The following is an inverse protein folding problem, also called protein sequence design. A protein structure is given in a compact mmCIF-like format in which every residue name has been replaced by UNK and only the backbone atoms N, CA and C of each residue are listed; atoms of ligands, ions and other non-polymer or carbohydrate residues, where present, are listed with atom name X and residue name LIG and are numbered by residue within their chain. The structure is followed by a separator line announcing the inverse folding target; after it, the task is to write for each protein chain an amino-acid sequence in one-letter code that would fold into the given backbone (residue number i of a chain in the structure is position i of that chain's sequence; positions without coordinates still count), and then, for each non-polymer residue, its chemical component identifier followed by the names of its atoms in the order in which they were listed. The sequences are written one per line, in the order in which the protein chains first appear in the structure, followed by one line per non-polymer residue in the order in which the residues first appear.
data_IF_289395467850
#
_entry.id   IF_289395467850
#
_cell.length_a   1.000
_cell.length_b   1.000
_cell.length_c   1.000
_cell.angle_alpha   90.00
_cell.angle_beta   90.00
_cell.angle_gamma   90.00
#
_symmetry.space_group_name_H-M   'P 1'
#
loop_
_entity.id
_entity.type
_entity.pdbx_description
1 polymer ?
#
# COMPACT_ATOMS: atom_id res chain seq x y z
N UNK A 1 -14.58 12.77 -23.24
CA UNK A 1 -15.12 12.25 -21.67
C UNK A 1 -14.31 11.63 -20.54
N UNK A 2 -14.88 12.64 -19.68
CA UNK A 2 -13.72 12.37 -18.52
C UNK A 2 -14.38 11.06 -17.83
N UNK A 3 -13.85 10.37 -17.82
CA UNK A 3 -13.52 9.14 -16.99
C UNK A 3 -13.20 9.36 -15.39
N UNK A 4 -13.94 9.68 -14.68
CA UNK A 4 -14.56 9.74 -13.34
C UNK A 4 -13.72 8.45 -12.49
N UNK A 5 -12.81 8.40 -11.95
CA UNK A 5 -12.35 7.36 -11.68
C UNK A 5 -12.41 7.43 -10.31
N UNK A 6 -13.79 6.47 -9.93
CA UNK A 6 -14.33 6.50 -8.58
C UNK A 6 -12.88 6.03 -8.01
N UNK A 7 -12.40 6.78 -7.29
CA UNK A 7 -10.74 6.61 -6.45
C UNK A 7 -11.14 5.49 -5.17
N UNK A 8 -11.40 4.33 -5.66
CA UNK A 8 -11.03 3.25 -4.57
C UNK A 8 -9.63 2.64 -4.37
N UNK A 9 -9.06 3.45 -2.88
CA UNK A 9 -7.76 3.44 -2.87
C UNK A 9 -7.59 1.23 -3.06
N UNK A 10 -6.74 1.16 -3.56
CA UNK A 10 -6.15 -0.16 -4.25
C UNK A 10 -5.68 -0.90 -2.18
N UNK A 11 -6.21 -1.54 -1.17
CA UNK A 11 -5.77 -1.58 -0.08
C UNK A 11 -4.72 -2.72 -0.54
N UNK A 12 -3.29 -2.79 -0.09
CA UNK A 12 -2.40 -3.98 -0.39
C UNK A 12 -2.39 -4.89 0.81
N UNK A 13 -2.73 -6.02 1.46
CA UNK A 13 -2.48 -6.78 2.50
C UNK A 13 -1.20 -7.11 3.07
N UNK A 14 0.07 -6.65 3.21
CA UNK A 14 0.92 -7.67 3.45
C UNK A 14 1.08 -8.85 4.91
N UNK A 15 0.61 -9.70 4.41
CA UNK A 15 0.08 -11.02 5.59
C UNK A 15 1.19 -11.35 5.86
N UNK A 16 1.36 -11.42 7.02
CA UNK A 16 2.61 -12.68 7.48
C UNK A 16 1.89 -13.61 7.98
N UNK A 17 2.14 -14.71 6.92
CA UNK A 17 1.72 -16.28 6.93
C UNK A 17 1.17 -16.37 7.70
N UNK A 18 -0.26 -16.58 8.53
CA UNK A 18 -1.00 -17.73 9.52
C UNK A 18 -2.29 -17.98 9.17
N UNK A 19 -2.59 -18.36 8.11
CA UNK A 19 -3.24 -19.31 7.16
C UNK A 19 -4.61 -19.43 7.84
N UNK A 20 -5.48 -18.41 6.79
CA UNK A 20 -6.65 -18.39 6.38
C UNK A 20 -6.91 -18.05 4.67
N UNK A 21 -7.23 -18.76 3.79
CA UNK A 21 -7.11 -18.43 2.43
C UNK A 21 -7.94 -17.37 1.73
N UNK A 22 -7.97 -16.41 2.11
CA UNK A 22 -7.92 -14.67 0.71
C UNK A 22 -7.11 -14.51 0.58
N UNK A 23 -7.34 -13.86 -0.59
CA UNK A 23 -6.59 -13.48 -1.64
C UNK A 23 -4.98 -13.43 -1.01
N UNK A 24 -4.73 -14.47 -1.91
CA UNK A 24 -2.49 -14.92 -1.83
C UNK A 24 -1.92 -13.71 -2.48
N UNK A 25 -1.44 -12.97 -2.51
CA UNK A 25 -0.06 -12.31 -2.55
C UNK A 25 0.52 -13.51 -2.82
N UNK A 26 1.52 -13.46 -3.90
CA UNK A 26 2.59 -14.12 -4.63
C UNK A 26 3.58 -13.73 -5.48
N UNK A 27 4.54 -14.21 -4.43
CA UNK A 27 6.18 -13.52 -5.03
C UNK A 27 6.67 -14.28 -5.96
N UNK A 28 6.88 -13.23 -7.36
CA UNK A 28 7.66 -13.39 -8.60
C UNK A 28 8.97 -13.22 -8.50
N UNK A 29 9.18 -14.22 -9.40
CA UNK A 29 10.57 -13.84 -9.77
C UNK A 29 10.24 -12.93 -11.00
N UNK A 30 11.59 -11.97 -10.82
CA UNK A 30 11.83 -11.05 -12.22
C UNK A 30 11.15 -11.43 -13.61
N UNK A 31 11.72 -12.56 -13.81
CA UNK A 31 11.48 -13.54 -15.09
C UNK A 31 9.62 -13.17 -15.67
N UNK A 32 8.90 -13.78 -13.78
CA UNK A 32 7.56 -14.15 -14.01
C UNK A 32 7.12 -12.40 -14.81
N UNK A 33 7.41 -11.30 -14.01
CA UNK A 33 6.87 -10.09 -14.62
C UNK A 33 6.82 -9.65 -15.80
N UNK A 34 5.63 -9.10 -16.23
CA UNK A 34 5.52 -8.30 -17.75
C UNK A 34 6.61 -7.58 -17.90
N UNK A 35 6.78 -7.22 -18.85
CA UNK A 35 8.34 -6.38 -19.82
C UNK A 35 8.06 -5.49 -19.31
N UNK A 36 6.80 -4.59 -19.57
CA UNK A 36 6.55 -3.13 -19.61
C UNK A 36 6.72 -2.98 -18.41
N UNK A 37 6.38 -3.48 -17.16
CA UNK A 37 6.42 -3.44 -15.65
C UNK A 37 7.95 -3.27 -15.44
N UNK A 38 9.02 -4.24 -15.40
CA UNK A 38 10.06 -4.01 -15.50
C UNK A 38 10.49 -2.71 -16.26
N UNK A 39 10.87 -2.56 -17.72
CA UNK A 39 10.80 -1.46 -18.73
C UNK A 39 10.58 -0.14 -18.00
N UNK A 40 9.47 -0.11 -17.66
CA UNK A 40 8.78 1.16 -16.96
C UNK A 40 9.52 1.80 -15.04
N UNK A 41 9.34 0.13 -14.80
CA UNK A 41 10.01 0.48 -13.03
C UNK A 41 11.73 0.70 -13.36
N UNK A 42 12.52 0.31 -14.12
CA UNK A 42 14.12 0.37 -13.69
C UNK A 42 14.45 1.40 -14.39
N UNK A 43 13.21 2.48 -15.60
CA UNK A 43 13.88 3.66 -16.19
C UNK A 43 13.42 4.92 -15.03
N UNK A 44 12.00 4.29 -14.08
CA UNK A 44 12.12 5.09 -13.36
C UNK A 44 12.80 5.27 -11.94
N UNK A 45 13.20 3.81 -11.31
CA UNK A 45 14.15 4.22 -10.44
C UNK A 45 15.37 3.41 -10.85
N UNK A 46 15.96 3.88 -11.13
CA UNK A 46 17.31 3.49 -11.81
C UNK A 46 18.31 3.51 -9.80
N UNK A 47 18.19 3.66 -9.46
CA UNK A 47 18.84 3.57 -7.56
C UNK A 47 17.94 2.89 -6.77
N UNK A 48 16.44 2.16 -7.34
CA UNK A 48 15.93 0.95 -6.18
C UNK A 48 17.14 0.04 -6.13
N UNK A 49 16.74 -0.20 -4.54
CA UNK A 49 17.58 -1.75 -3.90
C UNK A 49 16.38 -2.89 -3.45
N UNK A 50 17.02 -3.53 -3.02
CA UNK A 50 15.92 -4.68 -2.62
C UNK A 50 14.43 -5.00 -3.23
N UNK A 51 14.27 -4.67 -4.38
CA UNK A 51 13.49 -4.80 -5.48
C UNK A 51 12.57 -6.21 -5.25
N UNK A 52 11.39 -6.51 -4.73
CA UNK A 52 10.39 -7.93 -4.70
C UNK A 52 9.68 -7.41 -5.64
N UNK A 53 9.20 -8.04 -5.61
CA UNK A 53 7.92 -8.82 -7.30
C UNK A 53 6.46 -9.33 -6.40
N UNK A 54 5.40 -8.94 -6.51
CA UNK A 54 4.27 -9.66 -5.88
C UNK A 54 3.43 -9.66 -7.58
N UNK A 55 2.53 -10.40 -6.82
CA UNK A 55 0.84 -10.36 -8.01
C UNK A 55 0.05 -10.70 -6.82
N UNK A 56 -1.06 -9.84 -7.56
CA UNK A 56 -2.36 -10.18 -6.48
C UNK A 56 -3.47 -9.91 -7.53
N UNK A 57 -4.94 -9.85 -6.80
CA UNK A 57 -5.98 -9.92 -7.32
C UNK A 57 -7.04 -8.98 -6.15
N UNK A 58 -6.68 -7.99 -7.40
CA UNK A 58 -7.53 -6.91 -7.16
C UNK A 58 -8.54 -6.34 -7.14
N UNK A 59 -9.94 -6.59 -6.88
CA UNK A 59 -11.17 -6.65 -7.60
C UNK A 59 -11.81 -7.26 -8.53
N UNK A 60 -11.22 -8.46 -8.99
CA UNK A 60 -10.71 -10.00 -9.32
C UNK A 60 -9.76 -9.20 -10.80
N UNK A 61 -9.45 -8.78 -10.78
CA UNK A 61 -8.05 -8.15 -11.80
C UNK A 61 -6.96 -8.40 -10.97
N UNK A 62 -5.75 -8.93 -12.03
CA UNK A 62 -4.57 -9.02 -11.74
C UNK A 62 -3.46 -7.70 -11.83
N UNK A 63 -3.30 -7.42 -10.54
CA UNK A 63 -2.05 -6.23 -10.29
C UNK A 63 -0.95 -7.42 -10.13
N UNK A 64 0.57 -6.18 -10.17
CA UNK A 64 1.52 -6.37 -10.27
C UNK A 64 2.31 -5.47 -8.99
N UNK A 65 3.06 -5.87 -8.10
CA UNK A 65 3.42 -4.73 -6.96
C UNK A 65 4.87 -4.81 -7.44
N UNK A 66 5.66 -3.53 -7.46
CA UNK A 66 6.93 -3.61 -7.08
C UNK A 66 7.44 -3.12 -5.67
N UNK A 67 7.75 -3.73 -4.55
CA UNK A 67 8.06 -3.09 -3.41
C UNK A 67 9.43 -2.77 -4.03
N UNK A 68 10.15 -1.96 -3.36
CA UNK A 68 11.59 -1.51 -2.99
C UNK A 68 12.03 -0.42 -2.08
N UNK A 69 13.46 -0.14 -2.11
CA UNK A 69 13.74 0.61 -1.23
C UNK A 69 14.69 1.71 -2.29
N UNK A 70 14.45 2.67 -1.78
CA UNK A 70 15.21 4.22 -2.37
C UNK A 70 15.47 5.12 -1.65
N UNK A 71 16.69 5.82 -1.67
CA UNK A 71 16.78 7.03 -0.35
C UNK A 71 16.41 6.62 1.52
N UNK A 72 16.87 5.56 1.54
CA UNK A 72 16.46 4.88 2.77
C UNK A 72 14.81 5.44 3.17
N UNK A 73 13.85 4.90 2.39
CA UNK A 73 13.01 4.56 2.13
C UNK A 73 11.78 3.53 1.96
N UNK A 74 11.41 3.13 2.31
CA UNK A 74 10.48 2.24 1.47
C UNK A 74 9.11 2.74 0.26
N UNK A 75 8.81 1.72 -0.61
CA UNK A 75 7.76 1.94 -1.59
C UNK A 75 7.15 1.22 -2.47
N UNK A 76 6.13 0.71 -2.58
CA UNK A 76 5.58 -0.01 -3.30
C UNK A 76 4.45 0.86 -4.40
N UNK A 77 4.98 -0.25 -5.48
CA UNK A 77 3.70 0.35 -6.85
C UNK A 77 3.56 -0.70 -7.40
N UNK A 78 2.21 -0.43 -7.42
CA UNK A 78 1.06 -1.04 -8.00
C UNK A 78 0.64 -0.85 -9.72
N UNK A 79 0.99 -2.03 -10.79
CA UNK A 79 1.04 -1.36 -11.80
C UNK A 79 0.05 -2.84 -12.52
N UNK A 80 -0.53 -2.35 -13.57
CA UNK A 80 -1.47 -3.62 -14.09
C UNK A 80 -0.40 -4.10 -14.99
N UNK A 81 -1.21 -4.96 -15.84
CA UNK A 81 -0.52 -6.34 -16.97
C UNK A 81 0.45 -4.91 -18.19
N UNK A 82 -0.05 -3.75 -17.89
CA UNK A 82 0.43 -3.15 -19.27
C UNK A 82 1.48 -2.31 -18.79
N UNK A 83 2.01 -2.27 -17.42
CA UNK A 83 2.63 -1.27 -17.28
C UNK A 83 2.19 0.31 -16.80
N UNK A 84 0.95 0.54 -16.59
CA UNK A 84 0.58 1.65 -15.73
C UNK A 84 0.56 1.43 -14.70
N UNK A 85 0.66 2.72 -13.66
CA UNK A 85 0.70 2.50 -12.38
C UNK A 85 -1.01 3.19 -11.90
N UNK A 86 -1.05 1.94 -11.38
CA UNK A 86 -2.49 1.94 -10.95
C UNK A 86 -2.12 3.27 -9.56
N UNK A 87 -1.15 3.06 -8.47
CA UNK A 87 -1.03 3.42 -6.90
C UNK A 87 0.68 3.23 -6.56
N UNK A 88 0.51 4.24 -5.71
CA UNK A 88 1.82 4.34 -5.32
C UNK A 88 1.76 4.20 -3.66
N UNK A 89 2.84 3.53 -2.37
CA UNK A 89 2.93 3.85 -1.22
C UNK A 89 4.32 4.36 -0.92
N UNK A 90 4.23 4.79 -0.11
CA UNK A 90 5.17 5.25 0.54
C UNK A 90 5.49 4.81 2.32
N UNK A 91 5.61 3.46 2.93
CA UNK A 91 6.11 3.80 4.11
C UNK A 91 7.17 4.72 5.03
N UNK A 92 5.88 5.09 6.01
CA UNK A 92 6.17 6.39 7.05
C UNK A 92 6.92 6.02 8.27
N UNK A 93 7.58 6.57 8.99
CA UNK A 93 7.71 6.35 10.08
C UNK A 93 6.68 7.06 10.98
N UNK A 94 6.24 6.07 11.72
CA UNK A 94 4.99 6.66 12.15
C UNK A 94 4.98 7.58 13.18
N UNK A 95 6.41 8.49 13.77
CA UNK A 95 6.12 9.94 13.76
C UNK A 95 6.36 10.50 13.01
N UNK A 96 6.29 10.34 11.81
CA UNK A 96 5.76 11.44 10.65
C UNK A 96 4.16 11.53 9.77
N UNK A 97 3.66 10.54 10.92
CA UNK A 97 2.07 10.43 10.54
C UNK A 97 1.72 11.89 10.58
N UNK A 98 0.76 11.85 10.25
CA UNK A 98 -0.11 13.14 10.29
C UNK A 98 -1.03 13.85 11.65
N UNK A 99 -0.76 14.73 12.17
CA UNK A 99 -1.52 15.00 13.63
C UNK A 99 -2.84 14.79 13.76
N UNK A 100 -3.89 15.06 12.56
CA UNK A 100 -5.05 14.63 12.78
C UNK A 100 -5.30 13.15 12.47
N UNK A 101 -4.68 11.94 11.64
CA UNK A 101 -4.47 10.71 11.66
C UNK A 101 -3.89 10.22 12.98
N UNK A 102 -3.03 10.52 14.08
CA UNK A 102 -2.69 10.14 14.93
C UNK A 102 -3.82 10.44 16.02
N UNK A 103 -4.91 11.59 16.30
CA UNK A 103 -5.58 11.95 16.69
C UNK A 103 -7.15 11.20 16.54
N UNK A 104 -7.34 10.49 15.47
CA UNK A 104 -8.29 10.04 15.30
C UNK A 104 -8.06 8.74 16.08
N UNK A 105 -6.94 7.65 15.46
CA UNK A 105 -6.53 7.01 15.43
C UNK A 105 -6.59 6.40 17.48
N UNK A 106 -6.04 7.26 18.21
CA UNK A 106 -5.72 7.66 19.53
C UNK A 106 -7.51 7.52 20.09
N UNK A 107 -8.50 8.57 19.75
CA UNK A 107 -9.29 8.43 19.85
C UNK A 107 -10.38 7.64 20.31
N UNK A 108 -10.24 6.86 18.34
CA UNK A 108 -11.44 5.27 18.36
C UNK A 108 -10.47 4.20 18.78
N UNK A 109 -9.22 4.27 19.26
CA UNK A 109 -8.82 2.72 19.70
C UNK A 109 -7.64 3.36 20.91
N UNK A 110 -7.76 3.83 21.92
CA UNK A 110 -7.19 4.53 23.07
C UNK A 110 -6.21 3.77 23.69
N UNK A 111 -6.32 2.31 23.23
CA UNK A 111 -5.30 1.21 23.59
C UNK A 111 -4.24 0.36 22.40
N UNK A 112 -4.40 1.01 21.23
CA UNK A 112 -3.81 0.56 20.16
C UNK A 112 -2.46 1.16 19.98
N UNK A 113 -1.35 0.21 19.82
CA UNK A 113 -0.26 0.65 18.98
C UNK A 113 0.12 0.38 17.63
N UNK A 114 0.06 1.85 17.06
CA UNK A 114 0.54 2.06 15.95
C UNK A 114 1.83 1.24 15.63
N UNK A 115 1.98 0.25 14.98
CA UNK A 115 2.90 -0.81 14.36
C UNK A 115 3.19 -0.22 12.60
N UNK A 116 2.58 -0.09 11.96
CA UNK A 116 2.92 0.17 10.89
C UNK A 116 2.11 1.45 9.92
N UNK A 117 2.44 2.72 9.21
CA UNK A 117 1.93 3.53 8.55
C UNK A 117 2.35 3.81 6.93
N UNK A 118 1.42 4.01 6.00
CA UNK A 118 2.19 4.34 4.85
C UNK A 118 1.04 5.33 4.40
N UNK A 119 1.87 6.07 3.28
CA UNK A 119 0.58 7.01 2.37
C UNK A 119 0.49 6.71 1.46
N UNK A 120 -1.05 6.98 0.81
CA UNK A 120 -1.35 6.17 -0.58
C UNK A 120 -1.27 7.43 -1.40
N UNK A 121 -0.85 6.90 -2.51
CA UNK A 121 -0.72 8.23 -3.55
C UNK A 121 -1.44 7.54 -4.92
N UNK A 122 -1.65 8.95 -5.96
CA UNK A 122 -2.18 8.58 -6.96
C UNK A 122 -0.69 8.62 -7.90
N UNK A 123 -0.27 8.25 -9.63
CA UNK A 123 0.07 7.90 -10.50
C UNK A 123 0.84 9.79 -10.14
N UNK A 124 0.13 10.86 -10.11
CA UNK A 124 0.68 11.92 -10.26
C UNK A 124 1.11 12.68 -8.87
N UNK A 125 1.33 11.55 -7.76
CA UNK A 125 2.21 11.95 -6.15
C UNK A 125 0.60 12.75 -5.43
N UNK A 126 -0.24 12.67 -6.15
CA UNK A 126 -1.59 13.36 -4.95
C UNK A 126 -1.71 11.97 -3.61
N UNK A 127 -1.45 12.80 -2.44
CA UNK A 127 -2.22 11.66 -1.33
C UNK A 127 -3.19 11.48 -1.32
N UNK A 128 -3.69 10.49 -1.32
CA UNK A 128 -5.41 10.10 -1.20
C UNK A 128 -5.55 9.68 -0.20
N UNK A 129 -4.58 8.79 0.70
CA UNK A 129 -5.29 8.28 2.23
C UNK A 129 -3.89 7.95 2.60
N UNK A 130 -4.19 7.62 3.86
CA UNK A 130 -2.81 6.49 4.60
C UNK A 130 -3.14 5.77 4.80
N UNK A 131 -2.98 4.15 4.99
CA UNK A 131 -3.23 3.02 5.81
C UNK A 131 -2.10 2.58 6.84
N UNK A 132 -2.86 2.59 7.97
CA UNK A 132 -2.23 2.36 9.36
C UNK A 132 -2.52 1.19 9.91
N UNK A 133 -1.30 0.05 10.04
CA UNK A 133 -1.91 -1.03 10.80
C UNK A 133 -1.48 -0.29 12.23
N UNK A 134 -2.91 -1.16 13.31
CA UNK A 134 -2.62 -1.00 14.93
C UNK A 134 -2.82 -2.58 15.12
N UNK A 135 -2.15 -2.77 16.29
CA UNK A 135 -2.53 -3.47 17.53
C UNK A 135 -3.27 -3.15 18.86
N UNK A 136 -4.73 -3.68 18.88
CA UNK A 136 -5.39 -3.46 19.99
C UNK A 136 -6.07 -4.24 20.39
N UNK A 137 -6.19 -4.70 21.72
CA UNK A 137 -6.89 -6.14 22.01
C UNK A 137 -6.50 -7.45 21.40
N UNK A 138 -5.45 -7.36 21.33
CA UNK A 138 -4.65 -8.14 21.22
C UNK A 138 -5.16 -9.31 19.25
N UNK A 139 -5.51 -7.85 18.88
CA UNK A 139 -5.96 -8.30 17.21
C UNK A 139 -4.81 -6.99 16.33
N UNK A 140 -4.56 -7.46 15.18
CA UNK A 140 -3.93 -6.64 14.01
C UNK A 140 -5.01 -5.90 13.10
N UNK A 141 -5.29 -4.41 13.39
CA UNK A 141 -6.39 -4.05 12.35
C UNK A 141 -5.38 -2.89 11.33
N UNK A 142 -6.34 -2.82 10.27
CA UNK A 142 -5.52 -2.46 9.25
C UNK A 142 -6.65 -1.02 9.42
N UNK A 143 -6.47 0.45 9.14
CA UNK A 143 -7.07 1.42 8.75
C UNK A 143 -6.68 1.92 7.90
N UNK A 144 -7.88 2.65 6.90
CA UNK A 144 -7.23 3.15 5.79
C UNK A 144 -8.37 4.63 6.14
N UNK A 145 -7.32 5.43 6.19
CA UNK A 145 -7.97 7.17 6.82
C UNK A 145 -7.74 8.36 5.79
N UNK A 146 -8.68 9.39 5.64
CA UNK A 146 -8.31 10.69 5.31
C UNK A 146 -7.36 10.92 5.78
N UNK A 147 -6.69 12.49 5.19
CA UNK A 147 -5.64 13.47 5.39
C UNK A 147 -6.30 14.04 6.86
N UNK A 148 -7.75 14.37 6.78
CA UNK A 148 -8.81 15.21 8.28
C UNK A 148 -8.44 13.82 9.21
N UNK A 149 -8.11 12.91 9.34
CA UNK A 149 -7.95 11.35 10.26
C UNK A 149 -9.77 11.08 10.34
N UNK A 150 -10.29 10.92 8.90
CA UNK A 150 -11.67 10.10 9.05
C UNK A 150 -11.08 8.53 8.60
N UNK A 151 -11.42 7.72 9.46
CA UNK A 151 -11.33 6.42 9.02
C UNK A 151 -12.73 6.21 7.87
N UNK A 152 -12.20 5.67 6.77
CA UNK A 152 -12.93 4.83 5.70
C UNK A 152 -13.15 3.67 5.64
N UNK A 153 -11.87 2.81 5.98
CA UNK A 153 -12.11 1.51 6.42
C UNK A 153 -11.00 0.75 7.36
N UNK A 154 -11.67 0.03 7.72
CA UNK A 154 -11.17 -0.94 8.51
C UNK A 154 -11.01 -2.56 8.40
N UNK A 155 -10.22 -3.17 8.34
CA UNK A 155 -9.85 -4.59 8.20
C UNK A 155 -9.09 -4.95 9.08
N UNK A 156 -9.58 -6.34 9.35
CA UNK A 156 -8.59 -7.60 9.95
C UNK A 156 -7.55 -7.50 9.61
N UNK A 157 -6.07 -7.79 9.67
CA UNK A 157 -5.22 -8.06 9.31
C UNK A 157 -4.90 -10.07 9.89
#
# INVERSE_FOLDING_TARGET
MKIQFWITTILVTFLIAFGQANASETELTKQQVPKAIIDAFEKAHPNAQEVEFEKEMVEGKVVYEVEYKENGREYEILYDSDGVILQMEETLDVKALPEPIVQAISKAYPKATIEDAEKVMKPDGTVIAYEVEIKTEGKKLELELDADGKILKTEQD
#
